data_IF_773501694397
#
_entry.id   IF_773501694397
#
_cell.length_a   1.000
_cell.length_b   1.000
_cell.length_c   1.000
_cell.angle_alpha   90.00
_cell.angle_beta   90.00
_cell.angle_gamma   90.00
#
_symmetry.space_group_name_H-M   'P 1'
#
loop_
_entity.id
_entity.type
_entity.pdbx_description
1 polymer ?
#
# COMPACT_ATOMS: atom_id res chain seq x y z
N UNK A 1 7.26 -5.67 -16.17
CA UNK A 1 8.13 -5.87 -15.02
C UNK A 1 7.52 -6.39 -13.32
N UNK A 2 7.30 -6.95 -12.89
CA UNK A 2 7.32 -7.71 -11.49
C UNK A 2 7.91 -6.64 -11.12
N UNK A 3 7.40 -5.84 -9.41
CA UNK A 3 8.12 -5.40 -8.65
C UNK A 3 9.07 -6.00 -7.94
N UNK A 4 10.10 -5.62 -8.15
CA UNK A 4 11.56 -6.72 -7.68
C UNK A 4 12.12 -6.46 -6.23
N UNK A 5 11.86 -5.38 -5.17
CA UNK A 5 12.16 -4.49 -4.24
C UNK A 5 10.69 -4.14 -3.71
N UNK A 6 10.42 -4.28 -2.25
CA UNK A 6 9.51 -3.59 -1.14
C UNK A 6 8.96 -2.43 -1.42
N UNK A 7 10.03 -1.57 -2.36
CA UNK A 7 9.54 -0.06 -2.48
C UNK A 7 9.14 0.06 -3.70
N UNK A 8 9.35 -0.79 -4.38
CA UNK A 8 8.43 -0.97 -5.85
C UNK A 8 6.91 -1.12 -5.92
N UNK A 9 7.04 -2.21 -5.22
CA UNK A 9 5.50 -2.47 -4.54
C UNK A 9 4.60 -1.22 -4.16
N UNK A 10 5.13 -0.65 -2.81
CA UNK A 10 4.66 1.01 -2.42
C UNK A 10 4.81 1.72 -3.25
N UNK A 11 5.48 1.75 -4.39
CA UNK A 11 5.42 2.58 -5.36
C UNK A 11 4.58 2.83 -6.20
N UNK A 12 4.43 1.19 -6.99
CA UNK A 12 3.10 0.94 -7.89
C UNK A 12 1.20 0.99 -7.18
N UNK A 13 1.39 0.76 -6.07
CA UNK A 13 0.78 0.93 -4.90
C UNK A 13 -0.01 2.95 -5.18
N UNK A 14 1.03 3.69 -5.02
CA UNK A 14 0.95 4.95 -4.92
C UNK A 14 0.47 5.39 -6.50
N UNK A 15 1.27 4.85 -7.27
CA UNK A 15 1.25 5.41 -8.93
C UNK A 15 -0.44 5.19 -8.67
N UNK A 16 -0.70 3.82 -9.12
CA UNK A 16 -2.43 3.32 -9.30
C UNK A 16 -3.54 4.03 -8.46
N UNK A 17 -3.17 4.00 -7.31
CA UNK A 17 -4.57 4.58 -6.14
C UNK A 17 -4.43 6.37 -6.74
N UNK A 18 -3.35 6.45 -7.07
CA UNK A 18 -3.55 8.42 -7.59
C UNK A 18 -4.13 8.28 -9.29
N UNK A 19 -3.72 7.11 -10.03
CA UNK A 19 -4.24 7.28 -11.56
C UNK A 19 -5.96 7.16 -11.04
N UNK A 20 -6.38 6.15 -10.29
CA UNK A 20 -7.89 5.71 -9.76
C UNK A 20 -8.48 7.47 -9.19
N UNK A 21 -7.74 7.82 -8.40
CA UNK A 21 -8.02 8.88 -7.27
C UNK A 21 -8.01 10.23 -8.86
N UNK A 22 -7.39 9.94 -9.96
CA UNK A 22 -7.84 11.70 -10.18
C UNK A 22 -8.94 10.90 -11.74
N UNK A 23 -9.59 9.88 -11.90
CA UNK A 23 -10.51 9.18 -12.56
C UNK A 23 -11.85 8.95 -11.52
N UNK A 24 -12.03 9.17 -10.59
CA UNK A 24 -13.03 9.33 -9.53
C UNK A 24 -12.84 10.58 -8.58
N UNK A 25 -13.06 11.47 -8.75
CA UNK A 25 -12.63 12.54 -7.93
C UNK A 25 -13.57 13.01 -6.81
N UNK A 26 -13.06 12.52 -5.61
CA UNK A 26 -14.75 13.04 -4.90
C UNK A 26 -14.48 11.90 -3.63
N UNK A 27 -13.95 10.20 -3.99
CA UNK A 27 -14.22 9.23 -3.44
C UNK A 27 -13.17 9.36 -2.46
N UNK A 28 -13.13 9.78 -1.14
CA UNK A 28 -12.44 9.85 -0.08
C UNK A 28 -11.57 9.09 0.44
N UNK A 29 -11.82 7.91 0.76
CA UNK A 29 -11.10 6.33 0.78
C UNK A 29 -9.61 6.68 -0.16
N UNK A 30 -9.67 7.05 -1.51
CA UNK A 30 -8.93 7.09 -2.50
C UNK A 30 -7.53 8.07 -1.93
N UNK A 31 -7.92 9.35 -1.01
CA UNK A 31 -6.99 9.96 -0.47
C UNK A 31 -6.84 9.16 1.03
N UNK A 32 -7.26 8.95 1.80
CA UNK A 32 -6.67 7.67 2.67
C UNK A 32 -5.28 6.67 2.76
N UNK A 33 -5.87 5.98 1.58
CA UNK A 33 -4.75 4.80 0.81
C UNK A 33 -3.70 5.87 0.46
N UNK A 34 -3.92 7.05 0.03
CA UNK A 34 -2.44 7.54 -0.97
C UNK A 34 -1.32 7.76 0.19
N UNK A 35 -2.10 8.19 1.63
CA UNK A 35 -1.55 9.26 2.59
C UNK A 35 -0.70 7.88 3.40
N UNK A 36 -1.50 6.83 3.57
CA UNK A 36 -1.11 5.27 4.43
C UNK A 36 0.07 4.63 3.62
N UNK A 37 -0.12 4.52 1.83
CA UNK A 37 1.23 4.29 1.17
C UNK A 37 2.25 5.05 0.85
N UNK A 38 2.24 6.49 1.68
CA UNK A 38 3.61 7.26 1.49
C UNK A 38 4.20 6.98 2.86
N UNK A 39 3.46 6.72 3.57
CA UNK A 39 3.87 6.85 5.06
C UNK A 39 4.57 5.58 5.03
N UNK A 40 4.00 3.95 3.95
CA UNK A 40 4.88 3.00 4.23
C UNK A 40 6.13 3.26 3.42
N UNK A 41 6.10 4.27 2.44
CA UNK A 41 7.29 4.86 1.51
C UNK A 41 8.15 5.22 2.45
N UNK A 42 7.81 6.31 2.83
CA UNK A 42 8.78 6.60 4.07
C UNK A 42 9.59 6.28 4.86
N UNK A 43 8.89 5.11 5.35
CA UNK A 43 9.52 3.91 6.06
C UNK A 43 10.18 2.99 5.91
N UNK A 44 10.37 2.92 4.95
CA UNK A 44 10.93 2.02 3.26
C UNK A 44 12.47 2.84 3.61
N UNK A 45 11.97 4.21 2.73
CA UNK A 45 13.03 4.90 2.49
C UNK A 45 14.14 5.43 3.50
N UNK A 46 13.88 5.39 4.86
CA UNK A 46 14.48 5.57 6.42
C UNK A 46 13.95 6.77 6.65
N UNK A 47 13.16 7.78 6.10
CA UNK A 47 12.74 8.81 6.18
C UNK A 47 11.72 9.11 7.64
N UNK A 48 11.38 8.29 7.64
CA UNK A 48 10.00 7.91 8.78
C UNK A 48 10.54 6.95 9.90
N UNK A 49 10.77 7.32 11.08
CA UNK A 49 11.53 6.05 11.47
C UNK A 49 10.06 5.42 12.99
N UNK A 50 9.17 6.77 13.09
CA UNK A 50 8.46 5.58 13.78
C UNK A 50 7.12 4.66 13.00
N UNK A 51 7.72 3.37 13.24
CA UNK A 51 7.26 1.94 12.62
C UNK A 51 6.13 1.40 13.56
N UNK A 52 5.38 2.35 14.49
CA UNK A 52 4.57 2.00 15.66
C UNK A 52 3.18 2.08 14.57
N UNK A 53 3.14 2.76 13.27
CA UNK A 53 1.94 2.90 12.85
C UNK A 53 1.59 1.78 11.82
N UNK A 54 2.60 1.33 11.16
CA UNK A 54 2.76 0.52 10.46
C UNK A 54 1.57 -1.32 10.90
N UNK A 55 1.77 -1.00 11.66
CA UNK A 55 0.07 -2.13 12.76
C UNK A 55 -0.86 -1.87 12.71
N UNK A 56 -0.99 -0.41 12.76
CA UNK A 56 -2.41 0.60 12.36
C UNK A 56 -2.99 0.93 10.96
N UNK A 57 -2.39 0.28 9.82
CA UNK A 57 -2.49 0.54 8.43
C UNK A 57 -4.01 -0.44 8.61
N UNK A 58 -4.80 0.63 7.65
CA UNK A 58 -6.11 -0.07 7.50
C UNK A 58 -6.57 -0.39 5.71
N UNK A 59 -5.33 0.20 5.23
CA UNK A 59 -5.11 -0.58 3.87
C UNK A 59 -5.69 -1.80 2.96
N UNK A 60 -5.49 -2.82 4.02
CA UNK A 60 -5.63 -4.19 3.38
C UNK A 60 -6.89 -4.40 4.07
N UNK A 61 -7.75 -3.84 4.78
CA UNK A 61 -9.13 -4.21 5.05
C UNK A 61 -9.99 -3.25 3.80
N UNK A 62 -9.06 -1.85 3.37
CA UNK A 62 -9.90 -0.88 2.55
C UNK A 62 -9.96 -2.08 1.28
N UNK A 63 -8.52 -2.71 0.94
CA UNK A 63 -8.22 -3.50 -0.78
C UNK A 63 -9.68 -4.41 -0.73
N UNK A 64 -9.94 -5.28 0.15
CA UNK A 64 -10.69 -6.50 0.40
C UNK A 64 -12.24 -5.74 0.19
N UNK A 65 -12.68 -5.08 1.00
CA UNK A 65 -13.75 -4.58 0.71
C UNK A 65 -14.70 -3.47 -0.39
N UNK A 66 -13.50 -2.48 -0.63
CA UNK A 66 -13.69 -1.36 -1.32
C UNK A 66 -13.63 -1.83 -2.65
N UNK A 67 -12.61 -2.84 -2.93
CA UNK A 67 -12.01 -2.72 -4.37
C UNK A 67 -12.04 -4.48 -4.75
N UNK A 68 -11.65 -5.63 -3.96
CA UNK A 68 -11.88 -6.51 -4.58
C UNK A 68 -12.86 -6.91 -6.01
N UNK A 69 -13.91 -6.91 -5.50
CA UNK A 69 -14.89 -7.07 -7.00
C UNK A 69 -14.47 -5.98 -7.56
N UNK A 70 -14.54 -4.56 -7.11
CA UNK A 70 -14.74 -3.62 -8.23
C UNK A 70 -13.64 -2.83 -9.05
N UNK A 71 -12.29 -3.37 -8.48
CA UNK A 71 -11.27 -2.74 -8.96
C UNK A 71 -10.18 -4.06 -8.74
N UNK A 72 -10.37 -4.91 -8.88
CA UNK A 72 -9.81 -6.22 -8.20
C UNK A 72 -7.80 -6.10 -8.67
N UNK A 73 -7.38 -5.45 -9.83
CA UNK A 73 -6.02 -4.53 -10.03
C UNK A 73 -5.62 -4.40 -8.70
N UNK A 74 -6.54 -2.67 -8.19
CA UNK A 74 -6.17 -1.86 -6.98
C UNK A 74 -5.78 -2.73 -5.48
N UNK A 75 -7.17 -3.88 -5.77
CA UNK A 75 -6.87 -4.83 -4.66
C UNK A 75 -5.77 -5.11 -4.29
N UNK A 76 -5.49 -6.26 -5.59
CA UNK A 76 -4.36 -6.76 -5.47
C UNK A 76 -2.81 -5.92 -5.18
N UNK A 77 -2.54 -5.07 -5.54
CA UNK A 77 -1.65 -4.13 -5.24
C UNK A 77 -1.40 -3.25 -3.95
N UNK A 78 -2.79 -2.92 -3.64
CA UNK A 78 -2.87 -2.72 -1.95
C UNK A 78 -2.49 -3.98 -1.01
N UNK A 79 -2.93 -4.76 -0.99
CA UNK A 79 -2.93 -5.58 -0.64
C UNK A 79 -1.25 -6.22 -0.61
N UNK A 80 -0.46 -6.43 -1.74
CA UNK A 80 0.63 -6.86 -1.43
C UNK A 80 1.54 -5.56 -1.07
N UNK A 81 1.24 -4.43 -0.74
CA UNK A 81 2.03 -3.19 -0.63
C UNK A 81 1.33 -3.10 0.98
N UNK A 82 0.22 -3.62 1.67
CA UNK A 82 0.71 -4.39 2.93
C UNK A 82 1.11 -5.36 3.74
N UNK A 83 1.27 -6.19 2.86
CA UNK A 83 1.60 -7.73 2.82
C UNK A 83 3.37 -7.37 3.20
N UNK A 84 3.79 -6.31 2.69
CA UNK A 84 5.45 -5.98 2.53
C UNK A 84 5.71 -5.08 4.20
N UNK A 85 4.51 -4.09 4.00
CA UNK A 85 4.75 -3.33 5.45
C UNK A 85 4.40 -3.73 6.29
N UNK A 86 3.60 -5.00 7.16
CA UNK A 86 3.52 -5.62 7.85
C UNK A 86 4.69 -6.68 8.11
N UNK A 87 5.60 -6.89 7.01
CA UNK A 87 6.67 -7.95 7.59
C UNK A 87 7.90 -6.87 7.88
N UNK A 88 7.86 -5.75 7.04
CA UNK A 88 8.93 -5.06 7.49
C UNK A 88 8.38 -4.48 9.30
N UNK A 89 7.39 -3.97 9.89
CA UNK A 89 6.90 -3.86 11.19
C UNK A 89 7.20 -4.78 12.58
N UNK A 90 7.48 -6.55 11.36
CA UNK A 90 7.44 -7.69 12.52
C UNK A 90 9.08 -7.55 12.81
N UNK A 91 10.10 -7.17 11.74
CA UNK A 91 11.14 -7.16 11.74
C UNK A 91 11.26 -8.37 11.06
N UNK A 92 10.60 -9.00 10.24
CA UNK A 92 10.47 -10.20 9.87
C UNK A 92 11.50 -10.19 7.89
N UNK A 93 12.01 -11.15 7.95
CA UNK A 93 12.62 -11.42 6.35
C UNK A 93 11.65 -10.62 5.47
N UNK A 94 11.63 -9.96 4.25
CA UNK A 94 10.80 -9.88 3.19
C UNK A 94 10.36 -11.06 2.44
N UNK A 95 9.20 -11.68 2.36
CA UNK A 95 8.85 -12.33 1.55
C UNK A 95 7.74 -11.41 0.45
N UNK A 96 8.29 -11.56 -1.03
CA UNK A 96 7.66 -10.60 -1.98
C UNK A 96 6.40 -11.61 -2.65
N UNK A 97 5.12 -11.32 -2.72
CA UNK A 97 4.23 -11.99 -3.05
C UNK A 97 4.22 -11.84 -4.42
N UNK A 98 4.27 -13.71 -4.96
CA UNK A 98 4.46 -14.04 -6.37
C UNK A 98 3.49 -13.11 -7.37
#
# INVERSE_FOLDING_TARGET
MKPATPLEYVDKAIALAIDRQKRIPGFTVYATIVDQLKYIRAVFDGTEKDKSKLHRLTIGAIASKEFEENDPELARVLKDAYYVAIQSARGLTIQLPD
#
